data_IF_309280357822
#
_entry.id   IF_309280357822
#
_cell.length_a   1.000
_cell.length_b   1.000
_cell.length_c   1.000
_cell.angle_alpha   90.00
_cell.angle_beta   90.00
_cell.angle_gamma   90.00
#
_symmetry.space_group_name_H-M   'P 1'
#
loop_
_entity.id
_entity.type
_entity.pdbx_description
1 polymer ?
#
# COMPACT_ATOMS: atom_id res chain seq x y z
N UNK A 1 65.69 11.20 -44.05
CA UNK A 1 65.75 11.45 -42.35
C UNK A 1 64.35 12.62 -41.82
N UNK A 2 63.70 11.60 -41.42
CA UNK A 2 62.20 12.77 -40.58
C UNK A 2 60.60 12.29 -41.05
N UNK A 3 60.32 11.59 -40.45
CA UNK A 3 58.94 11.05 -40.21
C UNK A 3 58.03 11.84 -39.91
N UNK A 4 56.91 12.57 -39.85
CA UNK A 4 55.71 12.56 -39.26
C UNK A 4 54.56 11.88 -39.91
N UNK A 5 53.90 11.10 -39.20
CA UNK A 5 52.42 10.39 -39.22
C UNK A 5 51.64 11.97 -38.68
N UNK A 6 50.43 11.73 -39.65
CA UNK A 6 49.22 12.58 -39.10
C UNK A 6 47.94 11.39 -39.51
N UNK A 7 47.25 10.75 -38.85
CA UNK A 7 46.13 10.00 -38.45
C UNK A 7 45.18 11.17 -38.51
N UNK A 8 44.08 10.97 -39.42
CA UNK A 8 42.68 11.96 -39.76
C UNK A 8 41.68 10.81 -39.71
N UNK A 9 41.23 10.18 -38.77
CA UNK A 9 40.29 9.02 -39.12
C UNK A 9 39.16 9.88 -39.38
N UNK A 10 37.85 9.75 -39.68
CA UNK A 10 36.98 10.11 -39.77
C UNK A 10 35.67 9.67 -40.95
N UNK A 11 34.03 8.86 -39.96
CA UNK A 11 33.07 9.03 -40.17
C UNK A 11 32.86 7.46 -41.12
N UNK A 12 33.15 6.44 -41.15
CA UNK A 12 31.84 5.54 -41.62
C UNK A 12 31.78 4.96 -40.60
N UNK A 13 29.86 5.54 -39.80
CA UNK A 13 29.19 4.30 -39.49
C UNK A 13 27.73 4.69 -39.64
N UNK A 14 26.97 3.81 -40.58
CA UNK A 14 25.71 3.54 -40.85
C UNK A 14 25.08 2.95 -39.81
N UNK A 15 24.59 3.48 -39.08
CA UNK A 15 23.83 3.30 -38.19
C UNK A 15 22.04 3.06 -38.90
N UNK A 16 21.95 2.00 -39.21
CA UNK A 16 20.68 1.28 -39.76
C UNK A 16 19.99 0.65 -38.26
N UNK A 17 19.12 1.86 -38.07
CA UNK A 17 17.88 1.61 -36.56
C UNK A 17 17.38 0.36 -37.14
N UNK A 18 17.89 -0.91 -36.41
CA UNK A 18 16.31 -2.07 -35.93
C UNK A 18 15.82 -1.44 -35.35
N UNK A 19 14.36 -1.36 -35.45
CA UNK A 19 13.23 -1.76 -34.59
C UNK A 19 13.03 -2.81 -34.31
N UNK A 20 13.67 -3.00 -32.97
CA UNK A 20 13.08 -4.41 -32.57
C UNK A 20 11.58 -4.08 -32.04
N UNK A 21 10.42 -4.95 -32.25
CA UNK A 21 9.47 -5.16 -31.83
C UNK A 21 9.68 -5.89 -30.91
N UNK A 22 9.48 -5.67 -29.58
CA UNK A 22 9.17 -6.90 -28.73
C UNK A 22 8.69 -7.06 -28.00
N UNK A 23 7.96 -8.63 -28.45
CA UNK A 23 6.67 -8.96 -28.47
C UNK A 23 6.88 -8.99 -26.82
N UNK A 24 5.18 -8.31 -26.40
CA UNK A 24 4.76 -8.00 -25.17
C UNK A 24 5.44 -9.77 -24.40
N UNK A 25 6.32 -9.90 -23.75
CA UNK A 25 6.87 -11.34 -22.86
C UNK A 25 5.01 -11.60 -22.10
N UNK A 26 4.38 -12.91 -22.61
CA UNK A 26 3.90 -13.06 -21.79
C UNK A 26 4.26 -13.29 -20.72
N UNK A 27 3.78 -12.55 -19.75
CA UNK A 27 4.29 -12.74 -18.58
C UNK A 27 4.07 -14.30 -17.68
N UNK A 28 5.38 -14.27 -18.10
CA UNK A 28 5.73 -16.00 -17.19
C UNK A 28 5.14 -16.20 -15.92
N UNK A 29 4.01 -17.32 -15.25
CA UNK A 29 3.81 -16.97 -14.34
C UNK A 29 4.52 -17.20 -13.32
N UNK A 30 5.15 -15.80 -12.69
CA UNK A 30 6.06 -16.10 -11.37
C UNK A 30 4.48 -16.33 -10.08
N UNK A 31 3.74 -16.88 -10.46
CA UNK A 31 3.23 -17.67 -9.19
C UNK A 31 3.30 -18.76 -9.21
N UNK A 32 4.45 -19.67 -9.03
CA UNK A 32 4.33 -21.05 -8.86
C UNK A 32 5.06 -20.94 -7.82
N UNK A 33 4.72 -20.75 -6.49
CA UNK A 33 4.90 -20.67 -5.52
C UNK A 33 4.21 -20.15 -4.38
N UNK A 34 2.47 -20.12 -4.63
CA UNK A 34 1.91 -19.97 -3.68
C UNK A 34 1.43 -21.27 -2.85
N UNK A 35 2.12 -20.99 -1.64
CA UNK A 35 1.80 -21.63 -0.52
C UNK A 35 0.56 -21.32 -0.25
N UNK A 36 -0.19 -22.17 -0.14
CA UNK A 36 -1.68 -21.66 0.40
C UNK A 36 -1.61 -20.80 1.51
N UNK A 37 -1.67 -19.43 1.53
CA UNK A 37 -1.18 -18.74 2.48
C UNK A 37 -2.75 -18.12 2.77
N UNK A 38 -2.54 -17.90 4.23
CA UNK A 38 -4.26 -16.99 4.98
C UNK A 38 -4.29 -15.91 4.15
N UNK A 39 -5.11 -15.93 3.67
CA UNK A 39 -5.97 -14.66 3.39
C UNK A 39 -6.75 -14.05 4.34
N UNK A 40 -6.96 -12.73 4.37
CA UNK A 40 -7.49 -12.06 5.42
C UNK A 40 -9.53 -12.43 4.52
N UNK A 41 -10.11 -12.91 5.59
CA UNK A 41 -11.64 -12.25 4.94
C UNK A 41 -12.21 -11.52 6.18
N UNK A 42 -13.09 -10.64 5.47
CA UNK A 42 -13.84 -9.75 6.30
C UNK A 42 -15.16 -9.31 5.94
N UNK A 43 -15.75 -9.14 6.46
CA UNK A 43 -17.09 -8.25 6.28
C UNK A 43 -17.19 -6.80 5.68
N UNK A 44 -18.29 -6.30 4.82
CA UNK A 44 -17.88 -4.92 4.39
C UNK A 44 -19.44 -4.10 4.88
N UNK A 45 -18.39 -3.07 5.36
CA UNK A 45 -19.34 -2.02 6.25
C UNK A 45 -20.62 -1.81 5.14
N UNK A 46 -21.81 -1.26 5.84
CA UNK A 46 -23.18 -0.96 4.73
C UNK A 46 -22.42 0.37 3.95
N UNK A 47 -22.57 0.28 3.11
CA UNK A 47 -22.93 1.63 2.09
C UNK A 47 -21.76 1.77 1.19
N UNK A 48 -20.55 0.61 2.04
CA UNK A 48 -19.59 1.36 1.01
C UNK A 48 -19.27 0.36 -0.04
N UNK A 49 -18.55 1.48 -1.13
CA UNK A 49 -18.98 0.58 -2.48
C UNK A 49 -17.27 0.39 -2.80
N UNK A 50 -17.54 -0.56 -4.07
CA UNK A 50 -15.75 -1.27 -4.69
C UNK A 50 -15.03 -0.13 -4.95
N UNK A 51 -13.65 0.28 -4.72
CA UNK A 51 -12.45 0.84 -4.72
C UNK A 51 -11.94 1.09 -5.92
N UNK A 52 -10.65 1.47 -5.74
CA UNK A 52 -9.86 2.02 -6.95
C UNK A 52 -9.07 0.53 -7.01
N UNK A 53 -9.32 -0.17 -8.27
CA UNK A 53 -7.93 -1.99 -8.26
C UNK A 53 -7.06 -1.28 -8.40
N UNK A 54 -5.92 -2.46 -7.87
CA UNK A 54 -4.63 -2.33 -8.51
C UNK A 54 -3.86 -3.62 -7.75
N UNK A 55 -2.66 -3.90 -8.82
CA UNK A 55 -2.16 -5.41 -8.05
C UNK A 55 -1.74 -5.18 -6.56
N UNK A 56 -1.38 -4.37 -5.94
CA UNK A 56 -0.88 -4.08 -4.84
C UNK A 56 -2.12 -3.94 -3.58
N UNK A 57 -3.46 -4.12 -3.89
CA UNK A 57 -4.55 -4.02 -3.21
C UNK A 57 -5.15 -5.55 -2.86
N UNK A 58 -5.53 -5.92 -1.79
CA UNK A 58 -6.57 -7.24 -1.71
C UNK A 58 -7.94 -6.75 -1.62
N UNK A 59 -8.34 -5.80 -1.30
CA UNK A 59 -9.18 -5.30 -0.51
C UNK A 59 -9.05 -3.77 -1.57
N UNK A 60 -10.68 -2.94 -1.84
CA UNK A 60 -10.25 -1.60 -1.85
C UNK A 60 -12.01 -1.44 -1.97
N UNK A 61 -11.98 -0.42 -1.01
CA UNK A 61 -13.35 0.13 -1.00
C UNK A 61 -13.35 1.79 -1.48
N UNK A 62 -14.81 2.71 -1.59
CA UNK A 62 -14.59 4.08 -1.38
C UNK A 62 -15.89 4.38 -0.60
N UNK A 63 -15.77 5.59 0.10
CA UNK A 63 -17.04 6.06 0.20
C UNK A 63 -17.39 7.46 0.21
N UNK A 64 -18.49 7.52 -0.17
CA UNK A 64 -18.55 9.30 -0.95
C UNK A 64 -19.57 9.77 -0.11
N UNK A 65 -19.91 11.30 0.46
CA UNK A 65 -20.93 11.98 0.66
C UNK A 65 -21.63 12.89 -0.57
N UNK A 66 -22.91 13.05 -0.16
CA UNK A 66 -23.98 14.38 -1.04
C UNK A 66 -22.27 15.25 -1.24
N UNK A 67 -21.89 15.89 -0.36
CA UNK A 67 -21.07 17.02 -0.80
C UNK A 67 -19.78 16.75 -1.89
N UNK A 68 -19.99 15.66 -1.91
CA UNK A 68 -18.21 15.07 -3.04
C UNK A 68 -16.98 14.91 -1.99
N UNK A 69 -17.06 15.05 -0.31
CA UNK A 69 -15.93 14.26 0.19
C UNK A 69 -15.88 12.60 -0.22
N UNK A 70 -14.99 12.72 -0.20
CA UNK A 70 -14.20 11.08 0.18
C UNK A 70 -13.14 10.50 0.79
N UNK A 71 -13.92 8.96 0.77
CA UNK A 71 -12.93 8.43 1.66
C UNK A 71 -12.24 7.09 0.63
N UNK A 72 -10.33 6.71 0.67
CA UNK A 72 -10.20 5.38 0.12
C UNK A 72 -10.10 4.62 1.19
N UNK A 73 -10.41 3.47 1.41
CA UNK A 73 -9.93 1.97 1.76
C UNK A 73 -9.44 1.28 1.00
N UNK A 74 -8.28 0.66 1.64
CA UNK A 74 -7.23 -0.16 1.20
C UNK A 74 -7.07 -1.41 2.18
N UNK A 75 -7.04 -2.56 1.61
CA UNK A 75 -6.18 -3.67 2.22
C UNK A 75 -5.20 -4.05 1.47
N UNK A 76 -3.79 -3.89 2.17
CA UNK A 76 -2.88 -4.33 1.28
C UNK A 76 -1.80 -5.51 2.12
N UNK A 77 -0.84 -5.84 1.57
CA UNK A 77 0.03 -6.44 2.42
C UNK A 77 1.09 -6.22 1.70
N UNK A 78 2.49 -6.11 3.13
CA UNK A 78 4.09 -6.32 2.57
C UNK A 78 4.74 -7.42 3.17
N UNK A 79 5.88 -8.12 2.56
CA UNK A 79 6.51 -8.99 3.22
C UNK A 79 7.68 -8.56 4.58
N UNK A 80 8.06 -8.82 5.76
CA UNK A 80 8.52 -8.94 6.89
C UNK A 80 8.11 -7.45 7.43
N UNK A 81 8.40 -6.41 8.19
CA UNK A 81 7.66 -5.49 8.77
C UNK A 81 7.23 -4.72 7.60
N UNK A 82 7.44 -4.89 6.56
CA UNK A 82 6.61 -4.21 5.39
C UNK A 82 7.00 -2.34 5.62
N UNK A 83 8.72 -2.20 5.56
CA UNK A 83 9.10 -1.08 5.66
C UNK A 83 9.32 -0.26 6.92
N UNK A 84 8.84 -0.47 7.89
CA UNK A 84 8.91 -0.03 9.31
C UNK A 84 8.10 1.26 9.42
N UNK A 85 7.62 0.67 10.83
CA UNK A 85 6.64 1.84 11.30
C UNK A 85 6.58 3.36 11.34
N UNK A 86 7.94 3.78 11.78
CA UNK A 86 8.07 5.17 10.90
C UNK A 86 8.59 5.63 9.93
N UNK A 87 8.78 4.63 9.25
CA UNK A 87 8.52 5.29 7.95
C UNK A 87 7.38 5.16 7.07
N UNK A 88 6.52 3.92 6.89
CA UNK A 88 5.04 4.22 7.10
C UNK A 88 3.98 5.38 7.84
N UNK A 89 4.54 5.72 8.75
CA UNK A 89 3.57 6.43 9.91
C UNK A 89 3.69 7.97 8.79
N UNK A 90 5.07 8.07 8.50
CA UNK A 90 5.82 9.55 7.70
C UNK A 90 5.59 9.77 6.51
N UNK A 91 5.59 8.30 5.74
CA UNK A 91 4.80 8.43 4.17
C UNK A 91 3.10 9.00 4.09
N UNK A 92 2.54 8.12 4.76
CA UNK A 92 1.34 8.81 5.80
C UNK A 92 0.62 9.92 5.72
N UNK A 93 1.28 9.90 6.94
CA UNK A 93 1.00 11.75 7.66
C UNK A 93 1.50 12.79 6.31
N UNK A 94 2.40 12.19 5.39
CA UNK A 94 2.51 13.52 4.42
C UNK A 94 1.76 13.20 2.99
N UNK A 95 0.93 12.52 3.28
CA UNK A 95 -0.25 12.17 1.94
C UNK A 95 -1.27 13.17 2.54
N UNK A 96 -1.79 13.08 3.89
CA UNK A 96 -2.50 14.52 4.61
C UNK A 96 -1.89 15.73 5.05
N UNK A 97 -0.51 16.10 4.36
CA UNK A 97 -0.43 17.14 4.81
C UNK A 97 0.84 17.72 5.80
N UNK A 98 0.58 16.98 6.27
CA UNK A 98 1.49 17.05 7.98
C UNK A 98 2.65 16.95 7.36
N UNK A 99 3.59 17.40 8.18
CA UNK A 99 5.26 17.45 8.59
C UNK A 99 5.43 15.84 9.21
N UNK A 100 6.47 15.81 8.80
CA UNK A 100 7.07 13.73 9.29
C UNK A 100 7.45 14.58 10.72
N UNK A 101 7.35 12.90 11.39
CA UNK A 101 7.77 12.96 12.92
C UNK A 101 8.77 12.10 12.78
N UNK A 102 9.16 12.27 14.86
CA UNK A 102 10.03 11.33 14.67
C UNK A 102 10.03 10.22 15.16
N UNK A 103 10.56 9.55 15.70
CA UNK A 103 10.77 7.75 16.93
C UNK A 103 9.82 8.15 18.04
N UNK A 104 10.45 9.66 18.80
CA UNK A 104 9.85 9.96 19.98
C UNK A 104 8.57 10.61 19.88
N UNK A 105 7.82 10.82 18.62
CA UNK A 105 6.88 11.46 18.36
C UNK A 105 5.68 10.44 17.75
N UNK A 106 5.99 9.85 17.41
CA UNK A 106 5.26 8.31 17.14
C UNK A 106 4.09 7.88 17.95
N UNK A 107 4.28 8.20 19.55
CA UNK A 107 3.35 7.82 20.58
C UNK A 107 2.34 8.87 20.22
N UNK A 108 2.33 9.93 19.77
CA UNK A 108 1.30 10.96 19.25
C UNK A 108 0.22 10.30 18.20
N UNK A 109 0.39 9.32 16.97
CA UNK A 109 -0.27 8.46 15.84
C UNK A 109 -0.68 7.37 16.43
N UNK A 110 -0.11 6.68 17.47
CA UNK A 110 -0.05 4.96 17.60
C UNK A 110 -1.06 4.40 19.27
N UNK A 111 -1.33 3.70 18.81
CA UNK A 111 -2.23 3.08 19.80
C UNK A 111 -2.45 1.70 19.16
N UNK A 112 -2.04 0.86 20.81
CA UNK A 112 -2.57 -0.65 20.56
C UNK A 112 -3.75 -0.90 20.71
N UNK A 113 -4.37 -2.07 19.39
CA UNK A 113 -5.89 -2.77 19.58
C UNK A 113 -5.44 -4.23 18.98
N UNK A 114 -6.24 -4.97 19.24
CA UNK A 114 -6.37 -6.82 18.50
C UNK A 114 -7.15 -6.40 16.41
N UNK A 115 -6.39 -7.42 16.02
CA UNK A 115 -7.26 -7.76 15.20
C UNK A 115 -6.96 -9.31 14.58
N UNK A 116 -7.52 -9.81 14.26
CA UNK A 116 -8.08 -11.24 14.03
C UNK A 116 -7.58 -11.88 15.40
N UNK A 117 -7.35 -11.68 16.82
CA UNK A 117 -7.07 -12.16 18.01
C UNK A 117 -5.25 -11.98 18.19
N UNK A 118 -5.09 -10.71 17.38
CA UNK A 118 -3.41 -10.53 17.22
C UNK A 118 -3.21 -9.33 17.58
N UNK A 119 -2.39 -9.23 18.33
CA UNK A 119 -1.61 -7.74 18.73
C UNK A 119 -1.54 -7.05 17.35
N UNK A 120 -1.70 -5.52 17.07
CA UNK A 120 -1.94 -4.80 16.13
C UNK A 120 -1.83 -3.51 16.50
N UNK A 121 -1.17 -2.50 15.58
CA UNK A 121 -0.79 -1.26 16.13
C UNK A 121 -1.84 -0.53 15.45
N UNK A 122 -2.82 0.42 15.71
CA UNK A 122 -3.65 1.50 14.66
C UNK A 122 -2.62 2.53 14.83
N UNK A 123 -3.04 3.65 13.82
CA UNK A 123 -2.39 4.82 13.44
C UNK A 123 -3.30 5.99 13.51
N UNK A 124 -3.46 7.21 13.49
CA UNK A 124 -4.45 8.20 13.55
C UNK A 124 -3.69 9.15 13.17
N UNK A 125 -4.18 9.71 12.74
CA UNK A 125 -3.45 11.20 11.91
C UNK A 125 -4.56 12.30 11.24
N UNK A 126 -4.71 13.68 11.39
CA UNK A 126 -5.70 14.27 10.87
C UNK A 126 -5.27 15.39 10.86
N UNK A 127 -5.34 16.50 9.82
CA UNK A 127 -5.11 17.74 8.99
C UNK A 127 -6.75 18.16 9.23
N UNK A 128 -6.36 19.47 8.82
CA UNK A 128 -7.73 20.22 9.16
C UNK A 128 -8.71 19.72 7.87
N UNK A 129 -8.50 19.06 6.83
CA UNK A 129 -9.32 18.80 5.77
C UNK A 129 -9.22 17.48 5.40
N UNK A 130 -8.02 16.47 6.17
CA UNK A 130 -7.52 14.92 5.74
C UNK A 130 -7.79 14.13 6.68
N UNK A 131 -7.91 12.81 6.80
CA UNK A 131 -7.50 12.18 7.82
C UNK A 131 -6.92 10.72 7.09
N UNK A 132 -6.28 9.87 8.44
CA UNK A 132 -5.64 8.98 8.07
C UNK A 132 -5.89 7.93 9.27
N UNK A 133 -6.46 6.62 8.79
CA UNK A 133 -6.76 5.97 10.35
C UNK A 133 -6.14 4.35 9.64
N UNK A 134 -5.45 3.67 10.13
CA UNK A 134 -4.68 2.38 9.54
C UNK A 134 -4.31 1.19 10.53
N UNK A 135 -4.89 0.16 10.31
CA UNK A 135 -4.55 -0.89 11.24
C UNK A 135 -3.22 -1.88 10.84
N UNK A 136 -2.73 -1.85 11.70
CA UNK A 136 -1.37 -2.58 11.37
C UNK A 136 -0.86 -4.17 11.78
N UNK A 137 -1.09 -5.51 11.48
CA UNK A 137 -1.12 -6.55 12.28
C UNK A 137 0.01 -7.38 11.12
N UNK A 138 0.99 -8.35 12.44
CA UNK A 138 1.69 -9.09 11.68
C UNK A 138 1.65 -10.84 11.76
N UNK A 139 0.81 -11.13 10.49
CA UNK A 139 0.56 -12.63 10.25
C UNK A 139 1.49 -13.32 9.40
N UNK A 140 2.19 -14.29 9.25
CA UNK A 140 2.65 -15.27 8.56
C UNK A 140 3.72 -14.61 7.98
N UNK A 141 4.23 -13.77 8.62
CA UNK A 141 5.97 -13.24 7.94
C UNK A 141 5.38 -12.00 7.27
N UNK A 142 4.47 -11.82 7.22
CA UNK A 142 3.35 -10.23 6.59
C UNK A 142 2.94 -9.47 7.52
N UNK A 143 3.47 -8.02 7.03
CA UNK A 143 2.83 -6.73 7.83
C UNK A 143 1.52 -6.58 6.89
N UNK A 144 0.30 -6.81 7.34
CA UNK A 144 -1.05 -6.53 6.87
C UNK A 144 -1.72 -4.79 7.30
N UNK A 145 -2.02 -4.20 5.87
CA UNK A 145 -2.01 -2.94 6.26
C UNK A 145 -3.79 -2.58 6.29
N UNK A 146 -4.49 -2.34 7.04
CA UNK A 146 -6.03 -2.35 6.45
C UNK A 146 -6.00 -0.48 6.91
N UNK A 147 -6.32 0.30 5.76
CA UNK A 147 -6.40 1.74 6.05
C UNK A 147 -7.29 2.48 5.23
N UNK A 148 -7.70 3.72 5.48
CA UNK A 148 -8.74 5.03 5.60
C UNK A 148 -8.21 5.51 5.35
N UNK A 149 -8.39 6.61 4.27
CA UNK A 149 -7.60 8.15 4.22
C UNK A 149 -8.68 9.04 3.53
N UNK A 150 -8.80 10.31 3.74
CA UNK A 150 -9.38 11.13 2.73
C UNK A 150 -10.28 12.16 3.60
N UNK A 151 -11.16 12.98 3.05
CA UNK A 151 -11.88 13.69 4.25
C UNK A 151 -11.67 13.74 5.73
N UNK A 152 -11.85 14.35 6.12
CA UNK A 152 -11.37 14.47 7.74
C UNK A 152 -12.65 14.29 8.23
N UNK A 153 -13.64 14.79 8.21
CA UNK A 153 -15.26 14.71 9.22
C UNK A 153 -15.70 13.49 8.39
N UNK A 154 -15.64 13.44 7.15
CA UNK A 154 -16.02 11.86 6.80
C UNK A 154 -15.71 10.28 7.20
N UNK A 155 -14.03 10.55 7.22
CA UNK A 155 -13.32 9.93 8.47
C UNK A 155 -13.76 9.68 9.58
N UNK A 156 -14.35 10.97 10.47
CA UNK A 156 -15.06 10.49 11.58
C UNK A 156 -16.19 9.90 11.66
N UNK A 157 -16.75 10.39 10.91
CA UNK A 157 -18.16 10.05 10.68
C UNK A 157 -18.26 8.20 10.35
N UNK A 158 -17.46 7.44 9.82
CA UNK A 158 -17.25 6.39 9.15
C UNK A 158 -16.12 5.60 10.12
N UNK A 159 -16.13 6.46 11.59
CA UNK A 159 -15.03 5.24 11.96
C UNK A 159 -15.34 4.37 12.78
N UNK A 160 -16.78 4.62 13.10
CA UNK A 160 -17.17 2.75 13.75
C UNK A 160 -17.13 1.94 12.57
N UNK A 161 -17.48 2.15 10.97
CA UNK A 161 -17.98 1.22 10.21
C UNK A 161 -16.38 0.82 9.93
N UNK A 162 -15.19 1.84 10.05
CA UNK A 162 -13.59 1.04 10.47
C UNK A 162 -13.53 0.45 10.86
N UNK A 163 -13.91 0.27 12.43
CA UNK A 163 -13.56 -0.45 13.38
C UNK A 163 -14.56 -1.47 13.29
N UNK A 164 -15.34 -1.66 12.68
CA UNK A 164 -16.08 -3.18 12.60
C UNK A 164 -15.63 -3.63 11.40
N UNK A 165 -14.74 -3.31 10.67
CA UNK A 165 -14.61 -3.75 9.43
C UNK A 165 -13.14 -4.82 10.21
N UNK A 166 -12.70 -4.07 10.65
CA UNK A 166 -11.12 -4.40 11.80
C UNK A 166 -11.57 -5.66 12.91
N UNK A 167 -12.73 -5.71 13.27
CA UNK A 167 -13.00 -6.40 14.33
C UNK A 167 -13.65 -7.82 13.37
N UNK A 168 -14.65 -7.59 11.99
CA UNK A 168 -14.59 -8.48 11.28
C UNK A 168 -13.43 -9.66 10.72
N UNK A 169 -12.21 -9.22 10.62
CA UNK A 169 -10.95 -9.66 10.19
C UNK A 169 -10.59 -11.06 10.89
N UNK A 170 -10.22 -12.12 9.95
CA UNK A 170 -10.03 -13.07 10.29
C UNK A 170 -9.45 -14.19 8.80
N UNK A 171 -8.79 -14.83 9.42
CA UNK A 171 -7.64 -15.02 8.90
C UNK A 171 -7.69 -16.54 8.67
N UNK A 172 -7.96 -17.15 7.30
CA UNK A 172 -8.45 -18.98 6.76
C UNK A 172 -7.38 -19.72 6.61
N UNK A 173 -6.57 -20.14 7.66
CA UNK A 173 -5.61 -21.37 7.39
C UNK A 173 -5.94 -22.31 6.55
N UNK A 174 -5.50 -22.16 5.22
CA UNK A 174 -5.32 -23.53 4.08
C UNK A 174 -4.53 -24.58 5.45
N UNK A 175 -5.10 -25.15 6.41
CA UNK A 175 -5.02 -26.44 6.93
C UNK A 175 -4.98 -27.81 5.78
N UNK A 176 -4.47 -28.01 4.78
CA UNK A 176 -4.44 -28.95 4.21
C UNK A 176 -5.19 -30.60 5.21
N UNK A 177 -6.01 -31.09 4.84
CA UNK A 177 -6.77 -32.29 5.38
C UNK A 177 -5.46 -33.11 4.75
#
# INVERSE_FOLDING_TARGET
MGTILLWGASCSDSSEISRYSIPKEKQSPLFLNNLEMAQPIWDVPSGWKPGKESSMRVGSFSVEDENGSALDISISNLLGDGGGLLSNVNRWIGQIGMSATTAGGLSNYISDITVADKPATLVKASSKEQALVSAIVKIDGRSWFFKMMGDARLAEMEQENFDLLLQSVRFESSEGE
#
